data_IF_325059075093
#
_entry.id   IF_325059075093
#
_cell.length_a   1.000
_cell.length_b   1.000
_cell.length_c   1.000
_cell.angle_alpha   90.00
_cell.angle_beta   90.00
_cell.angle_gamma   90.00
#
_symmetry.space_group_name_H-M   'P 1'
#
loop_
_entity.id
_entity.type
_entity.pdbx_description
1 polymer ?
#
# COMPACT_ATOMS: atom_id res chain seq x y z
N UNK A 1 -4.22 -21.98 -74.89
CA UNK A 1 -4.64 -22.62 -74.32
C UNK A 1 -3.09 -23.12 -73.24
N UNK A 2 -3.12 -22.36 -71.95
CA UNK A 2 -2.03 -22.42 -71.37
C UNK A 2 -2.55 -22.80 -69.46
N UNK A 3 -2.41 -23.77 -68.85
CA UNK A 3 -3.02 -24.41 -67.68
C UNK A 3 -2.56 -23.96 -66.37
N UNK A 4 -3.19 -22.68 -65.63
CA UNK A 4 -3.13 -22.39 -64.71
C UNK A 4 -2.31 -23.21 -63.26
N UNK A 5 -1.01 -22.71 -62.63
CA UNK A 5 -0.45 -23.01 -61.69
C UNK A 5 -1.40 -22.40 -60.45
N UNK A 6 -1.89 -22.81 -59.40
CA UNK A 6 -2.15 -22.56 -58.28
C UNK A 6 -1.45 -22.53 -57.54
N UNK A 7 -0.44 -21.55 -57.13
CA UNK A 7 0.36 -21.47 -55.94
C UNK A 7 -0.48 -20.56 -54.76
N UNK A 8 -0.24 -21.35 -53.75
CA UNK A 8 -1.00 -21.07 -52.26
C UNK A 8 0.08 -20.05 -51.92
N UNK A 9 -0.09 -18.73 -51.82
CA UNK A 9 0.52 -18.14 -50.52
C UNK A 9 0.24 -17.87 -49.34
N UNK A 10 1.33 -18.79 -48.41
CA UNK A 10 1.17 -18.60 -47.04
C UNK A 10 0.96 -17.69 -46.76
N UNK A 11 -0.12 -16.73 -46.11
CA UNK A 11 0.37 -15.91 -44.70
C UNK A 11 0.58 -16.32 -43.04
N UNK A 12 1.72 -16.02 -43.31
CA UNK A 12 2.47 -15.60 -41.81
C UNK A 12 1.69 -14.53 -40.90
N UNK A 13 0.22 -14.77 -40.34
CA UNK A 13 0.47 -13.53 -39.10
C UNK A 13 1.19 -13.40 -38.07
N UNK A 14 1.87 -12.52 -37.97
CA UNK A 14 2.85 -12.30 -37.22
C UNK A 14 2.11 -11.60 -35.90
N UNK A 15 1.45 -12.60 -34.75
CA UNK A 15 0.54 -11.92 -33.92
C UNK A 15 1.68 -11.17 -32.96
N UNK A 16 2.11 -9.87 -32.75
CA UNK A 16 2.92 -9.31 -32.01
C UNK A 16 2.03 -8.87 -30.60
N UNK A 17 2.33 -9.56 -29.24
CA UNK A 17 1.76 -9.96 -27.87
C UNK A 17 1.90 -8.23 -27.83
N UNK A 18 0.79 -7.65 -27.39
CA UNK A 18 0.88 -6.34 -26.96
C UNK A 18 1.62 -6.70 -25.07
N UNK A 19 2.70 -6.59 -25.05
CA UNK A 19 3.46 -6.69 -23.79
C UNK A 19 2.23 -5.26 -22.91
N UNK A 20 1.51 -5.36 -21.97
CA UNK A 20 0.57 -4.22 -21.32
C UNK A 20 1.77 -3.90 -20.29
N UNK A 21 2.48 -2.45 -20.64
CA UNK A 21 3.52 -2.35 -19.46
C UNK A 21 2.95 -2.62 -17.94
N UNK A 22 4.02 -3.62 -17.24
CA UNK A 22 2.94 -3.60 -15.78
C UNK A 22 3.34 -1.90 -15.37
N UNK A 23 2.43 -1.39 -14.82
CA UNK A 23 2.28 -0.14 -13.94
C UNK A 23 2.99 -0.79 -12.65
N UNK A 24 4.09 0.12 -12.41
CA UNK A 24 4.55 0.17 -11.33
C UNK A 24 3.54 0.51 -10.30
N UNK A 25 3.30 -0.34 -9.24
CA UNK A 25 2.13 0.81 -8.61
C UNK A 25 2.45 1.95 -8.08
N UNK A 26 2.27 3.45 -8.65
CA UNK A 26 3.00 4.34 -8.38
C UNK A 26 2.86 4.38 -6.58
N UNK A 27 4.54 5.22 -6.37
CA UNK A 27 4.99 5.34 -5.39
C UNK A 27 3.70 6.28 -4.40
N UNK A 28 2.59 5.64 -4.17
CA UNK A 28 1.76 6.30 -4.12
C UNK A 28 1.81 6.08 -1.91
N UNK A 29 2.07 7.80 -1.81
CA UNK A 29 2.04 7.91 -0.10
C UNK A 29 0.64 7.80 0.50
N UNK A 30 0.85 7.45 1.66
CA UNK A 30 -0.62 6.91 2.38
C UNK A 30 -0.79 8.51 3.27
N UNK A 31 -2.19 8.86 2.94
CA UNK A 31 -2.57 10.26 3.79
C UNK A 31 -2.00 9.98 5.02
N UNK A 32 -1.81 11.37 5.65
CA UNK A 32 -1.62 11.31 7.05
C UNK A 32 -0.48 12.73 7.95
N UNK A 33 0.33 11.69 8.82
CA UNK A 33 1.03 12.82 9.74
C UNK A 33 2.15 12.09 8.98
N UNK A 34 3.27 12.79 8.90
CA UNK A 34 4.75 12.57 8.33
C UNK A 34 6.04 13.33 9.21
N UNK A 35 7.06 12.54 9.95
CA UNK A 35 7.77 13.06 10.97
C UNK A 35 9.16 12.71 9.83
N UNK A 36 10.08 14.02 10.42
CA UNK A 36 11.40 13.79 10.25
C UNK A 36 12.13 13.11 10.55
N UNK A 37 12.91 12.18 10.70
CA UNK A 37 13.54 10.85 11.25
C UNK A 37 13.96 10.96 12.31
N UNK A 38 15.21 12.35 12.51
CA UNK A 38 16.30 12.47 13.51
C UNK A 38 15.23 14.09 14.11
N UNK A 39 14.10 13.78 14.33
CA UNK A 39 13.48 15.20 14.92
C UNK A 39 12.29 14.06 15.85
N UNK A 40 12.48 12.62 15.65
CA UNK A 40 11.08 11.96 16.65
C UNK A 40 11.57 11.93 17.73
N UNK A 41 11.22 12.90 18.68
CA UNK A 41 11.87 12.82 20.66
C UNK A 41 10.81 12.91 21.19
N UNK A 42 9.44 13.14 20.74
CA UNK A 42 8.43 12.76 21.71
C UNK A 42 7.72 14.66 22.04
N UNK A 43 9.08 15.07 21.90
CA UNK A 43 8.67 16.93 22.02
C UNK A 43 8.45 17.75 21.11
N UNK A 44 7.57 19.09 21.55
CA UNK A 44 7.27 19.56 19.98
C UNK A 44 8.15 19.77 18.90
N UNK A 45 7.93 19.56 18.49
CA UNK A 45 8.72 20.02 16.94
C UNK A 45 8.30 20.19 15.29
N UNK A 46 8.73 20.16 14.09
CA UNK A 46 8.20 20.18 13.49
C UNK A 46 7.65 18.99 12.39
N UNK A 47 6.94 19.23 11.31
CA UNK A 47 6.70 17.95 10.47
C UNK A 47 5.56 18.48 9.49
N UNK A 48 5.07 17.05 9.08
CA UNK A 48 4.43 17.17 7.73
C UNK A 48 3.02 16.57 7.98
N UNK A 49 1.60 17.37 7.41
CA UNK A 49 0.83 16.67 6.91
C UNK A 49 1.08 16.12 5.48
N UNK A 50 0.91 15.07 5.26
CA UNK A 50 0.26 14.76 3.71
C UNK A 50 -1.13 14.24 3.26
N UNK A 51 -2.07 14.96 2.20
CA UNK A 51 -3.60 14.10 1.74
C UNK A 51 -2.68 14.18 0.19
N UNK A 52 -3.35 12.85 -0.57
CA UNK A 52 -2.98 12.31 -1.54
C UNK A 52 -4.91 12.30 -2.44
N UNK A 53 -5.58 12.94 -2.78
CA UNK A 53 -6.58 12.65 -3.58
C UNK A 53 -6.37 12.01 -4.99
N UNK A 54 -6.71 10.85 -5.45
CA UNK A 54 -6.99 10.27 -7.16
C UNK A 54 -5.62 9.77 -7.08
N UNK A 55 -4.31 9.59 -6.13
CA UNK A 55 -3.64 9.09 -6.44
C UNK A 55 -2.53 9.98 -6.83
N UNK A 56 -2.70 11.27 -7.54
CA UNK A 56 -1.70 11.79 -8.30
C UNK A 56 -1.51 13.43 -7.36
N UNK A 57 -2.29 13.81 -6.85
CA UNK A 57 -2.93 15.13 -6.54
C UNK A 57 -2.49 14.87 -4.84
N UNK A 58 -1.32 15.84 -4.83
CA UNK A 58 -1.09 16.20 -2.87
C UNK A 58 -1.35 17.36 -2.57
N UNK A 59 -1.80 17.35 -1.62
CA UNK A 59 -1.66 18.65 -0.41
C UNK A 59 -0.93 18.71 0.84
N UNK A 60 0.55 19.16 0.84
CA UNK A 60 1.33 18.84 1.79
C UNK A 60 1.42 20.32 3.05
N UNK A 61 1.07 19.65 4.16
CA UNK A 61 0.98 20.99 5.07
C UNK A 61 1.77 20.65 5.62
N UNK A 62 2.79 21.64 5.83
CA UNK A 62 3.90 22.27 7.17
C UNK A 62 3.87 23.11 8.51
N UNK A 63 3.98 22.18 9.49
CA UNK A 63 3.61 22.45 10.24
C UNK A 63 5.56 22.91 11.21
N UNK A 64 5.61 24.21 12.10
CA UNK A 64 6.64 24.08 12.70
C UNK A 64 7.01 25.71 13.01
N UNK A 65 8.09 26.08 12.91
CA UNK A 65 8.52 27.45 13.83
C UNK A 65 9.24 28.37 12.48
N UNK A 66 8.52 29.80 12.76
CA UNK A 66 9.59 30.78 12.16
C UNK A 66 11.33 30.40 12.67
N UNK A 67 12.38 31.82 11.96
CA UNK A 67 12.89 32.51 13.18
C UNK A 67 13.07 33.39 14.28
N UNK A 68 12.31 33.51 14.74
CA UNK A 68 12.01 34.20 15.92
C UNK A 68 10.99 33.00 16.84
N UNK A 69 10.65 31.92 16.62
CA UNK A 69 10.40 30.73 17.28
C UNK A 69 9.04 30.25 17.57
N UNK A 70 8.45 31.72 16.49
CA UNK A 70 6.48 31.29 16.79
C UNK A 70 6.31 30.27 15.95
N UNK A 71 4.93 29.72 16.43
CA UNK A 71 4.92 28.51 15.59
C UNK A 71 4.11 29.34 13.88
N UNK A 72 4.16 28.36 13.21
CA UNK A 72 3.33 28.72 11.67
C UNK A 72 3.08 27.24 11.24
N UNK A 73 2.38 27.70 10.07
CA UNK A 73 1.63 26.58 9.28
C UNK A 73 2.12 26.88 7.60
N UNK A 74 2.86 26.14 6.85
CA UNK A 74 2.18 26.08 5.06
C UNK A 74 2.30 25.69 4.56
N UNK A 75 1.67 25.07 3.38
CA UNK A 75 0.67 24.46 2.12
C UNK A 75 1.65 24.87 0.83
N UNK A 76 2.03 23.43 0.89
CA UNK A 76 1.93 23.17 -0.74
C UNK A 76 1.07 22.59 -1.61
N UNK A 77 0.80 22.85 -2.79
CA UNK A 77 0.01 21.33 -3.58
C UNK A 77 0.30 21.75 -5.10
N UNK A 78 0.08 20.34 -5.59
CA UNK A 78 0.35 19.78 -6.69
C UNK A 78 0.48 18.53 -7.37
N UNK A 79 0.39 18.17 -8.57
CA UNK A 79 0.87 16.83 -9.00
C UNK A 79 2.12 15.93 -8.44
N UNK A 80 2.13 14.98 -8.14
CA UNK A 80 2.86 13.61 -7.71
C UNK A 80 3.45 13.43 -9.11
N UNK A 81 4.96 13.61 -9.35
CA UNK A 81 5.31 12.81 -10.66
C UNK A 81 5.21 11.11 -10.70
N UNK A 82 4.99 10.27 -12.16
CA UNK A 82 5.12 9.16 -11.95
C UNK A 82 5.97 8.37 -11.35
N UNK A 83 7.36 9.09 -11.14
CA UNK A 83 8.33 8.61 -10.69
C UNK A 83 8.21 8.90 -9.06
N UNK A 84 7.77 9.14 -8.53
CA UNK A 84 7.15 9.46 -6.91
C UNK A 84 7.67 10.75 -6.46
N UNK A 85 8.00 11.82 -7.59
CA UNK A 85 8.63 12.78 -6.60
C UNK A 85 7.40 13.76 -6.73
N UNK A 86 7.55 14.76 -6.43
CA UNK A 86 6.89 16.22 -5.60
C UNK A 86 7.18 16.97 -5.37
N UNK A 87 7.42 18.47 -6.16
CA UNK A 87 7.85 19.67 -5.61
C UNK A 87 6.83 20.49 -6.20
N UNK A 88 6.61 21.54 -5.30
CA UNK A 88 5.77 22.65 -4.99
C UNK A 88 6.18 23.98 -4.23
N UNK A 89 5.81 25.25 -4.48
CA UNK A 89 5.83 26.06 -3.73
C UNK A 89 5.14 25.72 -2.49
N UNK A 90 6.27 26.06 -1.49
CA UNK A 90 5.92 26.20 0.17
C UNK A 90 5.18 27.85 0.41
N UNK A 91 3.62 27.77 0.79
CA UNK A 91 3.42 29.00 1.03
C UNK A 91 2.39 29.33 2.16
N UNK A 92 3.03 30.54 2.56
CA UNK A 92 2.63 30.87 3.99
C UNK A 92 1.31 31.78 3.88
N UNK A 93 0.04 31.79 4.66
CA UNK A 93 -0.73 32.10 5.03
C UNK A 93 -0.91 33.02 6.06
N UNK A 94 -2.07 34.68 5.74
CA UNK A 94 -1.90 34.96 6.74
C UNK A 94 -3.85 35.75 6.60
N UNK A 95 -3.88 36.81 7.68
CA UNK A 95 -5.04 37.50 7.85
C UNK A 95 -6.57 36.54 8.05
N UNK A 96 -6.67 35.55 7.81
CA UNK A 96 -7.80 34.50 7.75
C UNK A 96 -8.55 34.70 8.72
N UNK A 97 -9.72 34.20 9.37
CA UNK A 97 -10.42 34.26 10.27
C UNK A 97 -9.78 33.56 11.80
N UNK A 98 -9.91 33.91 12.89
CA UNK A 98 -9.09 33.57 14.00
C UNK A 98 -10.35 33.00 14.63
N UNK A 99 -9.92 31.73 15.85
CA UNK A 99 -10.66 30.50 16.25
C UNK A 99 -11.92 31.54 16.99
N UNK A 100 -13.19 31.47 16.85
CA UNK A 100 -14.21 31.87 17.64
C UNK A 100 -14.36 33.63 16.68
N UNK A 101 -13.94 34.07 15.46
CA UNK A 101 -14.17 35.33 14.99
C UNK A 101 -14.89 35.13 13.74
N UNK A 102 -15.45 36.51 13.55
CA UNK A 102 -16.36 36.67 12.15
C UNK A 102 -15.64 35.72 10.87
N UNK A 103 -16.18 35.21 9.80
CA UNK A 103 -16.04 34.72 8.74
C UNK A 103 -14.92 35.81 8.13
N UNK A 104 -13.47 35.59 7.73
CA UNK A 104 -12.48 36.47 6.78
C UNK A 104 -11.93 35.16 5.98
N UNK A 105 -11.36 35.72 4.85
CA UNK A 105 -10.78 35.11 4.18
C UNK A 105 -9.27 35.49 4.44
N UNK A 106 -8.65 34.22 4.31
CA UNK A 106 -6.82 34.83 4.49
C UNK A 106 -6.51 34.95 3.12
N UNK A 107 -4.75 36.04 3.18
CA UNK A 107 -4.66 36.01 1.67
C UNK A 107 -2.97 34.68 2.11
N UNK A 108 -2.75 35.04 0.79
CA UNK A 108 -0.85 34.47 0.58
C UNK A 108 -0.19 35.51 1.34
N UNK A 109 1.04 35.21 2.40
CA UNK A 109 1.70 36.29 2.93
C UNK A 109 3.10 36.18 2.39
N UNK A 110 3.55 35.20 1.82
CA UNK A 110 4.87 34.33 0.98
C UNK A 110 4.88 33.36 0.75
N UNK A 111 5.56 33.10 -0.20
CA UNK A 111 5.99 32.08 -0.89
C UNK A 111 7.73 31.82 -0.26
N UNK A 112 7.78 30.42 0.57
CA UNK A 112 8.76 30.45 1.16
C UNK A 112 9.98 29.98 0.40
N UNK A 113 9.44 28.81 -0.69
CA UNK A 113 10.49 28.45 -1.41
C UNK A 113 10.07 27.34 -1.78
N UNK A 114 10.73 26.29 -2.85
CA UNK A 114 10.11 25.00 -3.34
C UNK A 114 10.32 24.44 -1.80
N UNK A 115 8.98 23.33 -1.83
CA UNK A 115 9.33 22.01 -0.86
C UNK A 115 9.80 20.63 -2.14
N UNK A 116 10.80 19.99 -1.51
CA UNK A 116 10.61 18.79 -2.80
C UNK A 116 10.69 17.49 -2.35
N UNK A 117 9.69 16.57 -2.43
CA UNK A 117 9.31 15.12 -1.46
C UNK A 117 9.87 13.81 -2.64
N UNK A 118 10.44 13.06 -2.21
CA UNK A 118 10.65 11.64 -3.24
C UNK A 118 10.48 10.52 -2.20
N UNK A 119 8.95 10.12 -2.66
CA UNK A 119 8.67 8.59 -2.24
C UNK A 119 9.22 7.30 -2.83
N UNK A 120 9.94 7.02 -1.54
CA UNK A 120 10.30 4.94 -1.74
C UNK A 120 9.42 4.05 -1.68
N UNK A 121 8.10 4.23 -0.88
CA UNK A 121 7.38 3.69 -0.32
C UNK A 121 6.11 4.45 -0.30
N UNK A 122 4.92 3.93 0.51
CA UNK A 122 3.82 4.28 1.14
C UNK A 122 4.07 4.95 2.19
N UNK A 123 5.15 4.97 2.72
CA UNK A 123 5.55 5.45 4.12
C UNK A 123 6.86 5.99 4.40
N UNK A 124 7.83 5.55 3.65
CA UNK A 124 9.05 6.37 3.88
C UNK A 124 9.29 7.29 2.37
N UNK A 125 9.84 8.08 2.47
CA UNK A 125 10.31 8.97 1.63
C UNK A 125 11.67 10.28 2.43
N UNK A 126 12.65 10.89 1.17
CA UNK A 126 13.09 12.14 1.82
C UNK A 126 12.16 13.37 1.51
N UNK A 127 12.85 14.50 1.77
CA UNK A 127 11.84 15.78 1.95
C UNK A 127 13.50 17.26 2.06
N UNK A 128 13.22 17.46 1.10
CA UNK A 128 14.35 18.73 1.09
C UNK A 128 13.41 20.07 1.57
N UNK A 129 13.60 20.63 2.66
CA UNK A 129 12.95 21.49 3.05
C UNK A 129 13.65 23.45 2.19
N UNK A 130 13.05 24.10 1.58
CA UNK A 130 13.47 25.81 1.44
C UNK A 130 14.76 25.75 2.30
N UNK A 131 16.04 25.65 1.54
CA UNK A 131 17.10 25.83 2.89
C UNK A 131 17.94 24.74 3.12
N UNK A 132 17.67 23.99 3.45
CA UNK A 132 17.86 22.25 4.08
C UNK A 132 18.02 21.69 2.92
N UNK A 133 18.83 20.54 3.75
CA UNK A 133 19.54 19.76 3.24
C UNK A 133 18.39 18.80 3.17
N UNK A 134 18.43 17.71 2.29
CA UNK A 134 18.07 16.15 2.43
C UNK A 134 17.73 15.56 3.60
N UNK A 135 16.44 15.61 4.50
CA UNK A 135 16.44 14.78 5.29
C UNK A 135 15.34 13.68 5.17
N UNK A 136 15.53 12.34 5.97
CA UNK A 136 14.77 11.09 5.74
C UNK A 136 13.42 11.29 6.30
N UNK A 137 12.03 10.98 5.79
CA UNK A 137 11.22 11.10 6.76
C UNK A 137 10.30 9.60 6.75
N UNK A 138 9.41 9.85 7.72
CA UNK A 138 8.56 8.31 7.30
C UNK A 138 6.99 8.64 8.06
N UNK A 139 6.10 7.97 7.46
CA UNK A 139 4.58 8.50 8.11
C UNK A 139 4.47 8.02 9.37
N UNK A 140 3.92 9.08 10.37
CA UNK A 140 4.17 8.94 11.60
C UNK A 140 3.29 7.77 11.72
N UNK A 141 3.20 6.80 12.58
CA UNK A 141 2.59 6.05 12.78
C UNK A 141 2.43 5.97 14.56
N UNK A 142 0.80 6.04 14.94
CA UNK A 142 0.80 5.89 15.98
C UNK A 142 -0.45 4.27 16.69
N UNK A 143 -0.61 4.13 15.91
CA UNK A 143 -1.49 2.73 15.96
C UNK A 143 0.13 1.21 15.96
N UNK A 144 -0.15 0.31 16.61
CA UNK A 144 0.50 -0.56 16.11
C UNK A 144 -0.33 -1.63 15.39
N UNK A 145 -0.43 -1.30 14.05
CA UNK A 145 -1.25 -2.76 12.85
C UNK A 145 -1.06 -3.77 12.94
N UNK A 146 0.08 -4.34 13.49
CA UNK A 146 0.73 -5.90 13.39
C UNK A 146 -0.22 -6.58 14.33
N UNK A 147 -0.97 -5.58 15.44
CA UNK A 147 -1.40 -6.02 16.41
C UNK A 147 -2.72 -6.65 16.02
N UNK A 148 -3.13 -6.11 14.79
CA UNK A 148 -4.40 -6.65 14.08
C UNK A 148 -4.41 -8.09 13.54
N UNK A 149 -3.19 -8.41 13.15
CA UNK A 149 -2.81 -9.55 12.09
C UNK A 149 -2.73 -10.61 13.25
N UNK A 150 -2.57 -10.38 14.27
CA UNK A 150 -2.08 -11.68 15.81
C UNK A 150 -3.46 -11.54 16.23
N UNK A 151 -4.56 -11.16 16.39
CA UNK A 151 -5.80 -11.11 16.87
C UNK A 151 -6.73 -12.63 15.97
N UNK A 152 -6.65 -13.92 16.96
CA UNK A 152 -7.11 -14.97 16.18
C UNK A 152 -8.37 -15.12 15.08
N UNK A 153 -8.25 -14.80 14.05
CA UNK A 153 -9.80 -14.45 13.27
C UNK A 153 -9.46 -15.51 11.68
N UNK A 154 -10.74 -15.79 11.40
CA UNK A 154 -10.91 -16.69 10.57
C UNK A 154 -10.88 -15.53 9.26
N UNK A 155 -10.61 -15.01 8.33
CA UNK A 155 -10.63 -14.30 7.52
C UNK A 155 -11.34 -14.75 6.00
N UNK A 156 -12.28 -14.90 5.57
CA UNK A 156 -12.87 -15.25 4.44
C UNK A 156 -12.83 -14.64 3.35
N UNK A 157 -11.99 -15.14 2.31
CA UNK A 157 -11.90 -14.63 1.48
C UNK A 157 -12.66 -14.71 0.09
N UNK A 158 -12.24 -13.65 -0.76
CA UNK A 158 -12.96 -13.69 -2.42
C UNK A 158 -11.99 -13.78 -3.25
N UNK A 159 -11.41 -14.67 -4.02
CA UNK A 159 -10.30 -15.25 -4.82
C UNK A 159 -10.75 -13.87 -6.48
N UNK A 160 -9.70 -13.79 -7.23
CA UNK A 160 -9.64 -13.10 -8.35
C UNK A 160 -8.22 -13.52 -9.56
N UNK A 161 -8.51 -14.97 -10.06
CA UNK A 161 -6.96 -14.76 -11.41
C UNK A 161 -7.54 -13.39 -12.13
N UNK A 162 -5.66 -12.98 -12.30
CA UNK A 162 -6.19 -11.92 -13.44
C UNK A 162 -6.84 -12.52 -15.00
N UNK A 163 -6.94 -14.08 -15.36
CA UNK A 163 -7.17 -14.52 -16.21
C UNK A 163 -8.69 -14.99 -16.62
N UNK A 164 -8.97 -15.52 -15.15
CA UNK A 164 -10.87 -16.19 -14.66
C UNK A 164 -10.94 -15.76 -13.37
N UNK A 165 -11.55 -14.65 -13.39
CA UNK A 165 -12.01 -14.49 -12.29
C UNK A 165 -13.29 -14.89 -11.33
N UNK A 166 -12.87 -16.06 -10.27
CA UNK A 166 -13.64 -17.34 -9.60
C UNK A 166 -13.94 -17.02 -8.37
N UNK A 167 -14.79 -15.90 -7.49
CA UNK A 167 -14.90 -16.30 -6.31
C UNK A 167 -15.43 -17.60 -5.54
N UNK A 168 -14.34 -17.96 -4.67
CA UNK A 168 -14.23 -19.10 -3.92
C UNK A 168 -13.83 -18.58 -2.65
N UNK A 169 -14.57 -18.76 -1.68
CA UNK A 169 -14.66 -18.81 -0.32
C UNK A 169 -13.77 -19.57 0.36
N UNK A 170 -12.39 -18.73 0.83
CA UNK A 170 -11.14 -19.47 1.71
C UNK A 170 -10.93 -18.46 2.85
N UNK A 171 -10.69 -19.33 4.57
CA UNK A 171 -10.13 -19.03 5.32
C UNK A 171 -8.63 -18.63 5.72
N UNK A 172 -8.69 -17.79 6.18
CA UNK A 172 -7.00 -17.65 6.10
C UNK A 172 -6.90 -17.16 8.01
N UNK A 173 -5.58 -17.88 7.87
CA UNK A 173 -5.33 -17.66 9.62
C UNK A 173 -3.82 -17.14 9.44
N UNK A 174 -3.28 -15.60 9.78
CA UNK A 174 -1.87 -15.19 10.24
C UNK A 174 -1.60 -15.43 11.34
N UNK A 175 -0.10 -15.23 11.43
CA UNK A 175 0.39 -14.85 12.79
C UNK A 175 1.83 -14.42 12.48
N UNK A 176 1.80 -13.11 13.09
CA UNK A 176 3.13 -12.14 13.16
C UNK A 176 3.99 -12.62 14.63
N UNK A 177 5.05 -13.17 14.07
CA UNK A 177 6.21 -13.49 15.39
C UNK A 177 7.54 -12.75 15.21
N UNK A 178 8.08 -11.74 15.85
CA UNK A 178 9.42 -11.53 16.15
C UNK A 178 9.79 -11.56 14.35
N UNK A 179 9.56 -10.84 13.96
CA UNK A 179 9.27 -10.25 12.35
C UNK A 179 9.31 -11.07 11.37
N UNK A 180 8.36 -12.77 11.84
CA UNK A 180 8.38 -13.81 10.89
C UNK A 180 6.76 -13.60 10.38
N UNK A 181 6.11 -13.78 9.64
CA UNK A 181 5.31 -13.78 8.96
C UNK A 181 4.54 -15.29 8.81
N UNK A 182 3.33 -15.83 9.03
CA UNK A 182 3.05 -16.97 8.67
C UNK A 182 1.85 -16.83 8.34
N UNK A 183 1.64 -18.30 7.46
CA UNK A 183 -0.30 -17.45 6.91
C UNK A 183 -0.86 -18.88 6.54
N UNK A 184 -1.50 -19.09 6.99
CA UNK A 184 -1.98 -20.61 6.22
C UNK A 184 -3.73 -20.23 5.76
N UNK A 185 -3.94 -20.79 4.39
CA UNK A 185 -5.02 -20.86 3.56
C UNK A 185 -5.68 -22.31 3.39
N UNK A 186 -7.10 -22.06 3.96
CA UNK A 186 -7.37 -22.95 3.32
C UNK A 186 -9.12 -23.05 2.48
N UNK A 187 -9.39 -23.63 1.54
CA UNK A 187 -10.41 -23.89 0.80
C UNK A 187 -11.69 -25.20 0.77
N UNK A 188 -12.03 -25.54 1.23
CA UNK A 188 -12.49 -27.02 1.97
C UNK A 188 -11.38 -27.73 1.31
N UNK A 189 -11.68 -29.10 0.50
CA UNK A 189 -11.08 -30.00 0.28
C UNK A 189 -10.59 -29.85 -0.98
N UNK A 190 -10.71 -28.53 -1.95
CA UNK A 190 -10.11 -28.49 -2.93
C UNK A 190 -8.49 -27.79 -2.61
N UNK A 191 -7.92 -27.21 -1.47
CA UNK A 191 -6.15 -26.75 -1.31
C UNK A 191 -6.23 -26.20 0.18
N UNK A 192 -5.22 -26.26 0.47
CA UNK A 192 -4.52 -26.10 1.44
C UNK A 192 -2.93 -25.10 1.04
N UNK A 193 -3.04 -24.34 1.54
CA UNK A 193 -1.43 -23.40 1.04
C UNK A 193 -1.35 -22.69 2.59
N UNK A 194 -0.10 -22.83 2.83
CA UNK A 194 1.10 -22.35 4.06
C UNK A 194 2.15 -21.75 3.05
N UNK A 195 2.06 -20.29 4.00
CA UNK A 195 3.23 -19.36 3.62
C UNK A 195 3.57 -18.85 4.75
N UNK A 196 5.34 -18.94 4.51
CA UNK A 196 6.40 -18.49 5.11
C UNK A 196 7.44 -17.38 5.00
N UNK A 197 7.72 -16.76 6.48
CA UNK A 197 8.35 -15.30 5.46
C UNK A 197 8.84 -14.54 6.58
N UNK A 198 9.73 -13.09 6.30
CA UNK A 198 9.83 -12.37 6.76
C UNK A 198 8.42 -10.96 6.61
N UNK A 199 8.32 -10.49 7.74
CA UNK A 199 7.50 -9.07 7.30
C UNK A 199 7.88 -7.96 7.90
N UNK A 200 7.54 -6.69 7.31
CA UNK A 200 7.98 -5.48 7.60
C UNK A 200 6.61 -4.68 7.54
N UNK A 201 6.43 -3.64 8.91
CA UNK A 201 5.30 -2.71 8.96
C UNK A 201 5.54 -1.82 7.90
N UNK A 202 4.37 -1.30 6.89
CA UNK A 202 3.96 -1.13 6.01
C UNK A 202 2.57 -0.19 5.78
N UNK A 203 2.54 1.29 5.75
CA UNK A 203 1.62 2.05 5.59
C UNK A 203 0.55 1.74 6.94
N UNK A 204 -0.84 1.28 6.38
CA UNK A 204 -1.78 0.84 7.53
C UNK A 204 -1.90 -0.50 7.39
N UNK A 205 -0.43 -1.46 7.21
CA UNK A 205 -0.68 -2.73 7.07
C UNK A 205 1.11 -3.46 7.54
N UNK A 206 1.27 -4.21 6.87
CA UNK A 206 2.70 -4.45 6.44
C UNK A 206 2.64 -5.33 4.78
N UNK A 207 4.29 -5.34 4.53
CA UNK A 207 4.56 -5.99 3.68
C UNK A 207 5.58 -7.41 4.21
N UNK A 208 4.81 -8.48 3.60
CA UNK A 208 5.68 -9.93 3.78
C UNK A 208 6.13 -10.84 2.26
N UNK A 209 7.28 -10.95 2.60
CA UNK A 209 7.81 -11.61 1.42
C UNK A 209 8.53 -13.36 2.19
N UNK A 210 8.38 -14.16 1.28
CA UNK A 210 8.91 -15.44 1.69
C UNK A 210 8.92 -16.57 0.39
N UNK A 211 8.69 -17.89 1.45
CA UNK A 211 8.10 -19.10 0.59
C UNK A 211 6.59 -19.68 1.02
N UNK A 212 5.87 -19.91 0.14
CA UNK A 212 5.00 -20.79 -0.12
C UNK A 212 4.81 -22.50 -0.75
N UNK A 213 3.71 -23.23 -0.09
CA UNK A 213 3.71 -24.20 -0.68
C UNK A 213 2.05 -24.86 0.01
N UNK A 214 1.63 -25.23 -1.43
CA UNK A 214 -0.16 -25.37 -1.58
C UNK A 214 -0.12 -27.09 -1.62
N UNK A 215 -0.88 -27.95 -1.41
CA UNK A 215 -1.54 -29.14 -1.77
C UNK A 215 -3.15 -28.75 -1.91
N UNK A 216 -3.41 -30.03 -3.16
CA UNK A 216 -4.68 -30.27 -3.49
C UNK A 216 -4.61 -31.03 -3.81
N UNK A 217 -5.90 -32.16 -3.71
CA UNK A 217 -6.28 -33.36 -4.02
C UNK A 217 -5.05 -34.11 -4.96
N UNK A 218 -4.48 -33.76 -5.99
CA UNK A 218 -3.59 -34.56 -6.95
C UNK A 218 -2.47 -33.74 -6.79
N UNK A 219 -2.07 -32.89 -6.75
CA UNK A 219 -0.95 -31.96 -7.04
C UNK A 219 -0.47 -30.98 -5.77
N UNK A 220 0.65 -30.44 -5.76
CA UNK A 220 1.22 -29.51 -4.81
C UNK A 220 1.86 -28.65 -6.21
N UNK A 221 2.00 -27.44 -5.08
CA UNK A 221 2.96 -26.54 -5.93
C UNK A 221 3.17 -26.00 -4.42
N UNK A 222 4.47 -24.99 -5.26
CA UNK A 222 5.40 -24.18 -4.33
C UNK A 222 6.64 -23.22 -4.91
N UNK A 223 6.98 -22.15 -4.19
CA UNK A 223 7.25 -20.90 -4.77
C UNK A 223 7.40 -20.10 -4.21
N UNK A 224 7.98 -19.25 -4.06
CA UNK A 224 8.21 -17.46 -3.45
C UNK A 224 6.90 -16.65 -3.41
N UNK A 225 6.49 -15.54 -2.39
CA UNK A 225 5.49 -14.65 -2.67
C UNK A 225 6.24 -13.65 -1.74
N UNK A 226 5.38 -12.20 -2.59
CA UNK A 226 5.37 -11.61 -1.95
C UNK A 226 4.19 -11.04 -1.48
N UNK A 227 4.04 -9.66 -0.54
CA UNK A 227 2.38 -9.01 -0.76
C UNK A 227 2.41 -7.07 -1.00
N UNK A 228 1.48 -6.97 -1.56
CA UNK A 228 1.23 -5.50 -1.52
C UNK A 228 -0.25 -4.92 -0.62
N UNK A 229 0.06 -4.17 -0.78
CA UNK A 229 -1.70 -3.56 0.48
C UNK A 229 -2.42 -4.13 1.40
N UNK A 230 -1.10 -5.38 1.97
CA UNK A 230 -1.86 -6.60 2.74
C UNK A 230 -2.12 -5.72 4.69
N UNK A 231 -3.25 -5.23 4.59
CA UNK A 231 -3.55 -4.77 5.50
C UNK A 231 -5.41 -5.53 6.52
N UNK A 232 -5.08 -5.15 7.99
CA UNK A 232 -6.10 -5.48 8.45
C UNK A 232 -6.71 -4.23 9.13
N UNK A 233 -7.96 -3.77 8.59
CA UNK A 233 -8.44 -2.62 8.84
C UNK A 233 -9.27 -2.47 10.55
N UNK A 234 -9.92 -1.19 10.96
CA UNK A 234 -10.24 -1.16 12.60
C UNK A 234 -11.63 -2.09 12.53
N UNK A 235 -12.63 -2.22 11.07
CA UNK A 235 -13.19 -3.08 11.05
C UNK A 235 -13.06 -4.73 10.95
N UNK A 236 -11.87 -4.96 11.19
CA UNK A 236 -11.27 -6.31 11.20
C UNK A 236 -12.07 -7.09 9.14
N UNK A 237 -11.70 -5.85 8.69
CA UNK A 237 -11.63 -6.30 6.95
C UNK A 237 -10.44 -6.68 6.50
N UNK A 238 -9.96 -7.47 5.93
CA UNK A 238 -8.88 -8.16 5.48
C UNK A 238 -8.95 -7.98 4.04
N UNK A 239 -7.83 -7.06 3.82
CA UNK A 239 -7.09 -6.93 2.09
C UNK A 239 -5.73 -7.33 2.21
N UNK A 240 -5.51 -7.88 0.69
CA UNK A 240 -4.26 -8.51 0.47
C UNK A 240 -3.62 -8.43 -0.84
N UNK A 241 -2.90 -8.28 -1.71
CA UNK A 241 -2.77 -8.82 -3.02
C UNK A 241 -1.24 -9.44 -2.77
N UNK A 242 -1.68 -10.39 -2.93
CA UNK A 242 -0.65 -11.65 -2.87
C UNK A 242 0.41 -12.40 -3.92
N UNK A 243 1.17 -11.75 -4.38
CA UNK A 243 1.86 -12.21 -5.60
C UNK A 243 2.98 -13.61 -5.54
N UNK A 244 2.87 -14.50 -6.28
CA UNK A 244 3.52 -15.94 -6.66
C UNK A 244 4.17 -16.31 -7.47
N UNK A 245 5.52 -16.84 -7.42
CA UNK A 245 6.24 -16.96 -8.01
C UNK A 245 6.42 -18.18 -8.17
N UNK A 246 5.70 -19.17 -8.74
CA UNK A 246 5.06 -20.54 -8.75
C UNK A 246 6.44 -21.52 -9.75
N UNK A 247 7.33 -22.13 -8.82
CA UNK A 247 7.79 -23.37 -9.48
C UNK A 247 7.63 -23.79 -10.49
N UNK A 248 8.25 -24.02 -12.01
CA UNK A 248 7.97 -24.54 -13.00
C UNK A 248 6.39 -23.95 -13.37
N UNK A 249 6.05 -22.86 -13.43
CA UNK A 249 4.87 -22.21 -13.76
C UNK A 249 5.60 -21.33 -15.18
N UNK A 250 4.23 -21.85 -16.27
CA UNK A 250 4.76 -20.41 -17.82
C UNK A 250 4.02 -19.38 -17.35
N UNK A 251 3.40 -19.23 -15.92
CA UNK A 251 2.24 -17.89 -15.89
C UNK A 251 2.46 -17.21 -14.51
N UNK A 252 3.74 -16.33 -14.66
CA UNK A 252 4.66 -16.28 -13.56
C UNK A 252 5.04 -14.60 -13.92
N UNK A 253 4.91 -13.83 -12.99
CA UNK A 253 4.27 -13.43 -11.35
C UNK A 253 3.07 -13.94 -11.96
N UNK A 254 2.19 -14.63 -10.49
CA UNK A 254 0.61 -14.79 -10.70
C UNK A 254 0.46 -14.05 -9.25
N UNK A 255 -0.71 -12.79 -9.69
CA UNK A 255 -1.08 -12.23 -8.61
C UNK A 255 -2.98 -12.86 -8.11
N UNK A 256 -2.71 -13.14 -6.68
CA UNK A 256 -4.24 -13.15 -6.41
C UNK A 256 -4.80 -11.97 -5.31
N UNK A 257 -5.72 -11.47 -5.64
CA UNK A 257 -6.63 -10.77 -4.67
C UNK A 257 -7.13 -10.88 -3.80
N UNK A 258 -7.24 -10.71 -1.99
CA UNK A 258 -7.80 -11.37 -0.87
C UNK A 258 -8.56 -10.12 -0.17
N UNK A 259 -9.73 -10.60 -0.56
CA UNK A 259 -10.74 -9.15 0.29
C UNK A 259 -11.55 -10.25 1.20
N UNK A 260 -11.67 -9.79 2.53
CA UNK A 260 -12.22 -10.48 3.70
C UNK A 260 -12.67 -9.89 4.99
N UNK A 261 -13.77 -10.51 5.94
CA UNK A 261 -14.06 -10.21 7.16
C UNK A 261 -13.80 -10.88 7.86
N UNK A 262 -13.50 -10.57 9.48
CA UNK A 262 -12.86 -11.44 10.46
C UNK A 262 -14.33 -12.44 10.64
N UNK A 263 -14.55 -13.60 10.56
CA UNK A 263 -15.48 -14.90 11.24
C UNK A 263 -15.46 -15.26 11.92
N UNK A 264 -16.09 -14.82 13.25
CA UNK A 264 -16.01 -15.74 14.77
C UNK A 264 -16.76 -17.12 14.34
N UNK A 265 -16.32 -18.25 15.03
CA UNK A 265 -17.07 -19.62 14.86
C UNK A 265 -18.35 -19.66 15.74
N UNK A 266 -19.17 -20.04 14.80
CA UNK A 266 -20.94 -20.01 15.32
C UNK A 266 -20.87 -20.53 16.47
N UNK A 267 -19.52 -21.20 17.54
CA UNK A 267 -19.90 -22.22 18.58
C UNK A 267 -19.98 -21.31 19.60
N UNK A 268 -21.13 -21.03 20.30
CA UNK A 268 -22.00 -20.53 21.60
C UNK A 268 -20.83 -20.38 23.15
N UNK A 269 -19.49 -20.97 22.86
CA UNK A 269 -18.69 -21.63 23.90
C UNK A 269 -17.47 -21.02 24.36
N UNK A 270 -17.07 -20.25 22.82
CA UNK A 270 -15.68 -19.46 22.99
C UNK A 270 -15.89 -17.78 22.79
N UNK A 271 -15.00 -17.60 23.51
CA UNK A 271 -15.06 -15.85 23.45
C UNK A 271 -14.81 -15.19 21.83
N UNK A 272 -16.20 -14.72 21.31
CA UNK A 272 -15.93 -13.93 19.86
C UNK A 272 -13.99 -13.49 19.55
N UNK A 273 -13.67 -14.13 18.85
CA UNK A 273 -11.94 -14.15 18.19
C UNK A 273 -12.27 -12.96 17.33
N UNK A 274 -13.34 -12.66 17.30
CA UNK A 274 -12.91 -11.11 16.25
C UNK A 274 -13.94 -9.77 17.19
N UNK A 275 -13.13 -9.79 17.96
CA UNK A 275 -13.54 -8.75 19.53
C UNK A 275 -12.91 -7.53 18.78
N UNK A 276 -13.76 -6.33 18.14
CA UNK A 276 -13.58 -5.08 18.69
C UNK A 276 -13.09 -4.78 19.80
N UNK A 277 -12.10 -3.67 19.61
CA UNK A 277 -11.29 -3.44 21.73
C UNK A 277 -12.61 -2.39 22.10
#
# INVERSE_FOLDING_TARGET
MFKARHSIAVLLAASAALLAPITAQALQPDSGMWAVNGEVTGKPGRGLQIDAQGGRNLIVTYFGYREDGSSMFLQASGPRQDDGTFTAELVEFQGGKALGAPARDGQVRKVVGNIAIAFDSATTASVTFPGEAPARMTRFQYEDHTARFNREGRYAISYALATFGSLMPATVNFKLENGNFYMSRYNGDLETCEYSGRYQPAGRGIKAEGTFACKQASSSSSGTFWTEEMEVDEQLSYKAVIWKQTQGSSINPSAEYHYGLCQAPFVFVTPSRCTKP
#
